data_IF_921611220861
#
_entry.id   IF_921611220861
#
_cell.length_a   1.000
_cell.length_b   1.000
_cell.length_c   1.000
_cell.angle_alpha   90.00
_cell.angle_beta   90.00
_cell.angle_gamma   90.00
#
_symmetry.space_group_name_H-M   'P 1'
#
loop_
_entity.id
_entity.type
_entity.pdbx_description
1 polymer ?
#
# COMPACT_ATOMS: atom_id res chain seq x y z
N UNK A 1 9.01 3.69 -17.39
CA UNK A 1 8.56 3.70 -15.49
C UNK A 1 7.64 2.20 -15.24
N UNK A 2 8.32 1.19 -14.99
CA UNK A 2 8.03 -0.02 -14.17
C UNK A 2 6.37 -0.03 -13.27
N UNK A 3 5.98 -0.82 -13.30
CA UNK A 3 4.72 -0.60 -12.70
C UNK A 3 4.53 -2.17 -12.05
N UNK A 4 4.47 -2.10 -11.06
CA UNK A 4 4.10 -3.75 -10.54
C UNK A 4 3.16 -3.75 -9.69
N UNK A 5 2.14 -4.71 -10.05
CA UNK A 5 0.86 -4.79 -8.92
C UNK A 5 1.17 -5.93 -8.55
N UNK A 6 0.96 -5.67 -6.49
CA UNK A 6 1.68 -7.35 -6.20
C UNK A 6 -0.05 -7.65 -4.96
N UNK A 7 -0.94 -8.73 -5.40
CA UNK A 7 -2.24 -9.17 -4.85
C UNK A 7 -1.53 -9.18 -3.28
N UNK A 8 -2.04 -8.19 -2.28
CA UNK A 8 -1.56 -9.00 -1.18
C UNK A 8 -3.22 -9.46 -0.42
N UNK A 9 -2.68 -11.21 -0.01
CA UNK A 9 -3.34 -11.14 0.68
C UNK A 9 -3.67 -10.81 2.30
N UNK A 10 -4.68 -10.72 2.91
CA UNK A 10 -5.19 -10.35 3.76
C UNK A 10 -6.22 -10.65 4.84
N UNK A 11 -6.00 -11.36 6.44
CA UNK A 11 -7.14 -12.08 6.65
C UNK A 11 -7.98 -11.16 7.55
N UNK A 12 -8.29 -9.98 7.75
CA UNK A 12 -9.27 -8.89 7.36
C UNK A 12 -9.52 -7.79 7.00
N UNK A 13 -10.58 -7.21 6.90
CA UNK A 13 -11.20 -5.70 6.31
C UNK A 13 -10.60 -4.38 7.63
N UNK A 14 -9.67 -5.03 8.25
CA UNK A 14 -9.54 -4.30 8.87
C UNK A 14 -7.91 -3.76 8.87
N UNK A 15 -7.81 -2.26 9.28
CA UNK A 15 -6.56 -0.87 8.83
C UNK A 15 -5.58 -1.87 9.17
N UNK A 16 -5.51 -2.64 10.79
CA UNK A 16 -4.43 -3.34 10.88
C UNK A 16 -3.61 -3.95 10.19
N UNK A 17 -4.77 -5.31 9.77
CA UNK A 17 -5.11 -6.12 8.90
C UNK A 17 -4.37 -5.72 7.35
N UNK A 18 -4.83 -4.98 6.77
CA UNK A 18 -4.02 -4.38 5.54
C UNK A 18 -2.29 -3.72 5.74
N UNK A 19 -2.13 -2.87 6.80
CA UNK A 19 -0.94 -2.54 7.31
C UNK A 19 -0.09 -3.42 7.29
N UNK A 20 -0.31 -4.70 7.61
CA UNK A 20 0.32 -5.72 8.31
C UNK A 20 0.84 -6.71 6.58
N UNK A 21 -0.20 -7.00 5.96
CA UNK A 21 -0.05 -7.36 4.32
C UNK A 21 0.48 -6.51 3.87
N UNK A 22 0.34 -5.14 3.56
CA UNK A 22 0.96 -4.03 2.44
C UNK A 22 2.61 -4.26 3.03
N UNK A 23 2.76 -4.14 4.27
CA UNK A 23 4.02 -3.71 4.83
C UNK A 23 4.96 -5.28 4.52
N UNK A 24 4.30 -6.72 4.85
CA UNK A 24 4.91 -7.63 4.63
C UNK A 24 5.20 -7.77 3.06
N UNK A 25 4.16 -7.85 2.08
CA UNK A 25 4.66 -7.91 0.63
C UNK A 25 5.57 -6.90 -0.01
N UNK A 26 5.50 -5.28 0.83
CA UNK A 26 6.44 -4.44 0.14
C UNK A 26 7.82 -4.93 0.61
N UNK A 27 7.81 -5.66 1.91
CA UNK A 27 8.88 -5.83 2.26
C UNK A 27 9.97 -7.59 1.79
N UNK A 28 8.93 -7.55 0.41
CA UNK A 28 9.59 -8.54 -0.48
C UNK A 28 10.13 -7.85 -1.44
N UNK A 29 10.12 -6.62 -1.86
CA UNK A 29 10.00 -5.68 -3.07
C UNK A 29 11.43 -5.17 -3.15
N UNK A 30 12.05 -5.19 -3.94
CA UNK A 30 14.04 -4.10 -3.53
C UNK A 30 13.54 -3.25 -3.34
N UNK A 31 14.06 -2.33 -2.43
CA UNK A 31 14.19 -1.08 -2.19
C UNK A 31 13.95 -0.23 -3.45
N UNK A 32 14.90 -0.69 -4.62
CA UNK A 32 15.00 0.25 -6.00
C UNK A 32 13.89 0.33 -6.43
N UNK A 33 12.52 -0.47 -6.11
CA UNK A 33 11.34 -0.81 -6.34
C UNK A 33 10.33 0.11 -6.17
N UNK A 34 10.62 0.28 -4.69
CA UNK A 34 9.87 0.72 -3.41
C UNK A 34 9.60 2.37 -3.44
N UNK A 35 9.88 3.42 -4.37
CA UNK A 35 9.66 4.22 -4.31
C UNK A 35 8.14 5.19 -3.97
N UNK A 36 7.26 4.12 -4.40
CA UNK A 36 5.73 4.65 -4.52
C UNK A 36 4.71 3.40 -4.78
N UNK A 37 3.93 3.79 -3.81
CA UNK A 37 2.86 2.72 -3.77
C UNK A 37 1.33 3.63 -4.26
N UNK A 38 0.92 3.53 -5.06
CA UNK A 38 -0.92 3.55 -5.34
C UNK A 38 -1.77 2.79 -4.34
N UNK A 39 -2.42 3.24 -4.20
CA UNK A 39 -3.89 2.43 -3.04
C UNK A 39 -5.05 3.14 -3.27
N UNK A 40 -5.86 2.38 -3.24
CA UNK A 40 -7.64 2.51 -3.83
C UNK A 40 -8.31 2.98 -2.41
N UNK A 41 -8.95 3.86 -2.37
CA UNK A 41 -10.04 4.49 -1.26
C UNK A 41 -10.22 3.39 -0.02
N UNK A 42 -9.65 2.60 0.28
CA UNK A 42 -10.72 1.26 1.47
C UNK A 42 -10.16 1.79 2.47
N UNK A 43 -10.73 2.08 3.71
CA UNK A 43 -11.22 2.41 4.56
C UNK A 43 -10.05 1.98 5.54
N UNK A 44 -9.43 0.27 5.30
CA UNK A 44 -8.52 -0.15 5.47
C UNK A 44 -7.19 0.43 5.54
N UNK A 45 -7.58 1.72 5.35
CA UNK A 45 -5.70 2.57 4.97
C UNK A 45 -5.76 3.85 6.02
N UNK A 46 -6.91 3.50 7.01
CA UNK A 46 -6.41 4.59 7.98
C UNK A 46 -4.72 5.17 8.80
N UNK A 47 -4.53 3.79 8.71
CA UNK A 47 -2.96 3.74 9.65
C UNK A 47 -1.76 3.55 8.15
N UNK A 48 -2.08 4.01 7.21
CA UNK A 48 -1.13 4.26 5.32
C UNK A 48 -0.09 5.26 5.68
N UNK A 49 -0.54 6.45 6.82
CA UNK A 49 0.71 7.35 7.11
C UNK A 49 2.60 6.64 8.03
N UNK A 50 2.14 5.27 9.12
CA UNK A 50 2.42 4.76 9.51
C UNK A 50 3.08 3.42 8.72
N UNK A 51 3.07 3.03 7.29
CA UNK A 51 3.21 2.75 6.74
C UNK A 51 4.50 3.54 5.95
N UNK A 52 4.22 4.63 5.28
CA UNK A 52 4.64 5.25 4.69
C UNK A 52 5.83 5.72 5.69
N UNK A 53 5.74 6.31 6.53
CA UNK A 53 7.31 6.87 7.48
C UNK A 53 8.00 5.31 7.72
N UNK A 54 7.28 3.96 8.22
CA UNK A 54 8.07 2.48 8.43
C UNK A 54 9.01 2.05 7.05
N UNK A 55 8.38 2.48 5.91
CA UNK A 55 8.92 1.89 4.66
C UNK A 55 10.07 3.29 3.54
N UNK A 56 9.54 4.26 4.55
CA UNK A 56 9.80 5.47 3.99
C UNK A 56 9.90 5.91 2.55
N UNK A 57 8.29 5.36 2.35
CA UNK A 57 7.88 5.45 0.81
C UNK A 57 6.64 6.81 0.67
N UNK A 58 5.91 6.80 -0.21
CA UNK A 58 5.11 7.81 -0.62
C UNK A 58 4.28 7.21 -1.30
N UNK A 59 3.22 7.44 -0.26
CA UNK A 59 1.64 6.20 -0.80
C UNK A 59 0.70 7.49 -1.52
N UNK A 60 0.39 7.36 -2.82
CA UNK A 60 -0.57 7.93 -3.54
C UNK A 60 -1.89 7.28 -3.35
N UNK A 61 -3.39 8.17 -3.03
CA UNK A 61 -4.76 7.39 -3.54
C UNK A 61 -5.25 7.27 -4.76
N UNK A 62 -5.58 6.51 -5.47
CA UNK A 62 -6.43 6.92 -6.04
C UNK A 62 -7.42 7.54 -6.20
N UNK A 63 -8.21 8.24 -7.67
CA UNK A 63 -8.97 9.75 -6.78
C UNK A 63 -10.39 9.26 -6.91
N UNK A 64 -11.07 9.23 -5.70
CA UNK A 64 -12.38 8.11 -5.50
C UNK A 64 -13.31 9.54 -6.93
N UNK A 65 -13.23 10.22 -7.47
CA UNK A 65 -14.11 10.27 -8.64
C UNK A 65 -13.88 9.74 -9.71
N UNK A 66 -12.68 9.11 -10.06
CA UNK A 66 -11.98 8.55 -11.39
C UNK A 66 -11.77 7.29 -11.23
N UNK A 67 -12.90 6.52 -10.99
CA UNK A 67 -12.77 4.85 -11.17
C UNK A 67 -12.06 4.37 -12.70
N UNK A 68 -11.24 3.62 -12.73
CA UNK A 68 -10.89 3.13 -14.78
C UNK A 68 -12.20 2.59 -15.19
#
# INVERSE_FOLDING_TARGET
MTHLALPVRMEGTDATSARQGVTKTLWHVPAALRNTLTYDWGKEMAEHEQVAQRLTIQIFFADPYSPW
#
